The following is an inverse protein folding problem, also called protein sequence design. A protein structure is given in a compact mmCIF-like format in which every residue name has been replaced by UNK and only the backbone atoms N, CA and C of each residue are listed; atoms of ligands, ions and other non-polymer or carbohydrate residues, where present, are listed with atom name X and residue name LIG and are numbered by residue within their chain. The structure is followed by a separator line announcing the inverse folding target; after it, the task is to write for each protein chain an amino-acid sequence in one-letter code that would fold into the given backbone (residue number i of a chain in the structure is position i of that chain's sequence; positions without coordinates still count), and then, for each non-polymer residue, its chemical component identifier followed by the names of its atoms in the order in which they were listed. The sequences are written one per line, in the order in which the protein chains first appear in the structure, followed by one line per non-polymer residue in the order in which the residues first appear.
data_IF_930230297712
#
_entry.id   IF_930230297712
#
_cell.length_a   1.000
_cell.length_b   1.000
_cell.length_c   1.000
_cell.angle_alpha   90.00
_cell.angle_beta   90.00
_cell.angle_gamma   90.00
#
_symmetry.space_group_name_H-M   'P 1'
#
loop_
_entity.id
_entity.type
_entity.pdbx_description
1 polymer ?
#
# COMPACT_ATOMS: atom_id res chain seq x y z
N UNK A 1 -14.48 21.20 20.85
CA UNK A 1 -13.79 22.79 19.94
C UNK A 1 -12.16 23.21 20.91
N UNK A 2 -11.43 23.27 20.41
CA UNK A 2 -10.17 23.54 21.17
C UNK A 2 -9.88 24.78 21.76
N UNK A 3 -9.68 24.86 23.14
CA UNK A 3 -9.53 25.91 23.81
C UNK A 3 -8.27 26.58 23.54
N UNK A 4 -7.35 25.78 23.23
CA UNK A 4 -5.54 26.56 23.69
C UNK A 4 -5.75 26.70 21.78
N UNK A 5 -5.12 27.75 21.20
CA UNK A 5 -4.82 28.30 20.45
C UNK A 5 -3.85 27.58 19.70
N UNK A 6 -2.78 26.98 20.06
CA UNK A 6 -1.88 25.67 19.79
C UNK A 6 -2.76 24.24 19.34
N UNK A 7 -3.89 24.09 20.04
CA UNK A 7 -4.65 22.83 19.77
C UNK A 7 -5.22 23.28 18.50
N UNK A 8 -6.30 24.59 18.26
CA UNK A 8 -6.35 24.69 17.20
C UNK A 8 -5.59 24.72 15.50
N UNK A 9 -4.57 24.70 16.08
CA UNK A 9 -3.44 24.87 14.89
C UNK A 9 -3.43 23.48 14.50
N UNK A 10 -2.98 22.59 15.77
CA UNK A 10 -3.03 21.20 15.00
C UNK A 10 -3.74 20.24 14.66
N UNK A 11 -5.08 20.99 14.93
CA UNK A 11 -6.72 20.23 14.45
C UNK A 11 -6.72 20.45 12.65
N UNK A 12 -6.29 21.80 12.55
CA UNK A 12 -6.32 21.87 10.94
C UNK A 12 -5.15 21.02 10.08
N UNK A 13 -3.61 21.34 10.63
CA UNK A 13 -2.89 20.31 10.62
C UNK A 13 -2.97 18.90 10.26
N UNK A 14 -3.53 18.05 11.06
CA UNK A 14 -4.00 16.84 11.13
C UNK A 14 -4.90 16.73 9.77
N UNK A 15 -5.89 17.06 9.58
CA UNK A 15 -6.79 17.03 9.03
C UNK A 15 -6.21 17.12 7.45
N UNK A 16 -5.39 17.82 7.29
CA UNK A 16 -4.54 17.80 5.99
C UNK A 16 -3.94 16.37 5.67
N UNK A 17 -3.22 16.13 7.07
CA UNK A 17 -2.35 15.54 7.12
C UNK A 17 -2.98 14.03 6.69
N UNK A 18 -3.83 13.77 7.58
CA UNK A 18 -5.24 12.68 7.18
C UNK A 18 -5.77 12.60 5.99
N UNK A 19 -6.00 13.52 5.42
CA UNK A 19 -6.42 13.40 3.94
C UNK A 19 -5.59 12.54 3.07
N UNK A 20 -4.15 13.38 2.88
CA UNK A 20 -2.93 12.91 2.41
C UNK A 20 -2.61 11.09 2.39
N UNK A 21 -2.86 11.40 3.54
CA UNK A 21 -2.00 9.77 4.02
C UNK A 21 -3.19 8.99 3.40
N UNK A 22 -4.55 8.75 3.66
CA UNK A 22 -5.59 8.09 2.91
C UNK A 22 -5.56 8.07 1.54
N UNK A 23 -5.53 9.32 0.95
CA UNK A 23 -4.96 8.99 -0.84
C UNK A 23 -3.99 7.62 -0.70
N UNK A 24 -2.51 8.23 -0.05
CA UNK A 24 -1.44 7.24 -0.20
C UNK A 24 -1.24 5.97 -0.06
N UNK A 25 -2.40 5.65 1.23
CA UNK A 25 -3.28 4.19 1.98
C UNK A 25 -3.92 3.52 0.90
N UNK A 26 -5.00 4.40 -0.07
CA UNK A 26 -6.04 3.84 -1.05
C UNK A 26 -5.17 3.57 -2.31
N UNK A 27 -4.05 4.27 -2.81
CA UNK A 27 -3.04 3.64 -3.93
C UNK A 27 -2.82 2.29 -3.89
N UNK A 28 -1.81 1.96 -2.71
CA UNK A 28 -1.41 0.61 -2.51
C UNK A 28 -2.64 -0.16 -1.97
N UNK A 29 -3.33 -0.05 -1.35
CA UNK A 29 -4.51 -1.25 -1.00
C UNK A 29 -4.67 -1.26 -2.37
N UNK A 30 -5.47 -0.63 -3.84
CA UNK A 30 -6.22 -0.99 -4.59
C UNK A 30 -4.97 -2.00 -5.64
N UNK A 31 -3.82 -1.50 -5.36
CA UNK A 31 -2.66 -2.59 -6.61
C UNK A 31 -2.57 -3.52 -5.87
N UNK A 32 -2.86 -4.05 -4.31
CA UNK A 32 -2.86 -5.39 -3.87
C UNK A 32 -3.97 -6.16 -4.03
N UNK A 33 -5.02 -5.23 -4.16
CA UNK A 33 -6.44 -5.70 -4.65
C UNK A 33 -6.47 -6.71 -6.28
N UNK A 34 -5.67 -5.86 -6.58
CA UNK A 34 -5.74 -6.05 -8.17
C UNK A 34 -4.88 -7.17 -8.77
N UNK A 35 -3.27 -6.76 -7.99
CA UNK A 35 -2.69 -8.20 -7.97
C UNK A 35 -3.36 -9.71 -7.21
N UNK A 36 -3.80 -9.21 -6.18
CA UNK A 36 -4.89 -10.35 -5.54
C UNK A 36 -6.14 -10.92 -6.44
N UNK A 37 -6.45 -10.25 -7.16
CA UNK A 37 -7.44 -10.81 -8.34
C UNK A 37 -7.17 -11.33 -9.51
N UNK A 38 -5.90 -10.90 -10.12
CA UNK A 38 -4.94 -12.00 -11.20
C UNK A 38 -4.41 -12.71 -10.77
N UNK A 39 -4.09 -13.14 -9.39
CA UNK A 39 -3.71 -14.26 -9.20
C UNK A 39 -5.07 -15.37 -8.91
N UNK A 40 -5.75 -14.85 -8.05
CA UNK A 40 -7.03 -15.38 -8.42
C UNK A 40 -7.37 -15.95 -9.96
N UNK A 41 -7.32 -15.70 -10.84
CA UNK A 41 -7.50 -15.39 -11.87
C UNK A 41 -6.71 -15.94 -13.04
N UNK A 42 -5.67 -16.86 -12.01
CA UNK A 42 -4.28 -17.52 -12.73
C UNK A 42 -3.67 -17.16 -13.99
N UNK A 43 -3.93 -15.92 -14.11
CA UNK A 43 -2.95 -14.76 -15.18
C UNK A 43 -1.64 -14.55 -14.78
N UNK A 44 -0.84 -15.15 -15.11
CA UNK A 44 0.49 -15.16 -14.29
C UNK A 44 1.55 -14.12 -15.18
N UNK A 45 1.24 -13.56 -16.19
CA UNK A 45 1.88 -12.66 -16.87
C UNK A 45 1.37 -11.32 -16.46
N UNK A 46 0.28 -11.40 -16.21
CA UNK A 46 -0.70 -9.66 -15.93
C UNK A 46 -0.13 -9.62 -13.85
N UNK A 47 0.09 -10.83 -13.45
CA UNK A 47 -0.27 -10.66 -11.75
C UNK A 47 1.35 -10.42 -11.82
N UNK A 48 2.64 -10.64 -12.47
CA UNK A 48 3.99 -10.45 -12.24
C UNK A 48 3.67 -8.52 -12.87
N UNK A 49 3.26 -8.28 -13.38
CA UNK A 49 3.73 -6.78 -13.92
C UNK A 49 2.86 -5.83 -12.95
N UNK A 50 1.38 -6.41 -12.47
CA UNK A 50 1.05 -5.56 -11.43
C UNK A 50 1.61 -5.58 -10.12
N UNK A 51 2.38 -6.80 -9.44
CA UNK A 51 2.85 -7.01 -8.35
C UNK A 51 4.94 -6.08 -8.80
N UNK A 52 4.65 -5.55 -10.06
CA UNK A 52 6.25 -4.71 -9.51
C UNK A 52 5.09 -3.37 -9.25
N UNK A 53 4.14 -2.89 -10.21
CA UNK A 53 3.09 -1.77 -9.79
C UNK A 53 3.01 -1.84 -8.10
N UNK A 54 2.45 -2.29 -7.85
CA UNK A 54 2.40 -2.97 -5.84
C UNK A 54 3.52 -2.32 -4.95
N UNK A 55 4.70 -3.43 -5.69
CA UNK A 55 6.06 -3.03 -4.91
C UNK A 55 6.57 -1.88 -5.07
N UNK A 56 6.30 -1.02 -5.77
CA UNK A 56 6.70 0.52 -6.38
C UNK A 56 5.84 1.71 -5.31
N UNK A 57 4.36 1.08 -5.41
CA UNK A 57 3.74 1.69 -4.40
C UNK A 57 4.27 1.46 -3.07
N UNK A 58 4.47 0.51 -2.51
CA UNK A 58 4.57 -0.19 -1.11
C UNK A 58 5.79 0.59 -0.44
N UNK A 59 6.80 0.77 -1.41
CA UNK A 59 7.89 1.54 -1.20
C UNK A 59 7.92 3.25 -1.21
N UNK A 60 7.36 3.60 -2.00
CA UNK A 60 7.08 4.96 -1.88
C UNK A 60 6.11 5.31 -0.99
N UNK A 61 5.34 4.72 -0.23
CA UNK A 61 4.44 4.69 0.87
C UNK A 61 5.37 4.60 2.34
N UNK A 62 6.12 3.75 2.51
CA UNK A 62 7.24 3.52 3.28
C UNK A 62 8.62 4.90 3.15
N UNK A 63 9.30 5.00 2.18
CA UNK A 63 9.59 6.46 1.98
C UNK A 63 8.92 7.63 2.48
N UNK A 64 7.63 8.04 2.16
CA UNK A 64 6.58 8.73 2.60
C UNK A 64 6.51 9.16 4.23
N UNK A 65 6.97 7.66 5.09
CA UNK A 65 6.75 7.85 6.47
C UNK A 65 5.05 7.10 6.48
N UNK A 66 4.66 7.09 5.56
CA UNK A 66 3.05 6.88 5.84
C UNK A 66 2.96 5.49 6.77
N UNK A 67 3.50 4.44 5.87
CA UNK A 67 3.96 2.98 6.76
C UNK A 67 5.27 2.97 7.55
N UNK A 68 5.50 1.83 8.22
CA UNK A 68 7.12 1.48 8.88
C UNK A 68 6.97 0.69 7.78
N UNK A 69 8.50 0.60 7.56
CA UNK A 69 9.68 -0.06 6.76
C UNK A 69 9.02 -1.74 6.60
N UNK A 70 9.17 -2.06 7.89
CA UNK A 70 8.86 -3.56 8.12
C UNK A 70 7.10 -4.05 7.76
N UNK A 71 6.52 -3.10 7.72
CA UNK A 71 5.20 -3.52 7.40
C UNK A 71 5.07 -3.50 5.82
N UNK A 72 5.79 -2.44 4.70
CA UNK A 72 5.62 -2.47 3.49
C UNK A 72 7.00 -4.08 3.00
N UNK A 73 7.99 -4.30 3.69
CA UNK A 73 8.37 -5.56 3.72
C UNK A 73 7.47 -6.77 4.01
N UNK A 74 7.09 -6.83 4.65
CA UNK A 74 5.79 -8.01 5.36
C UNK A 74 4.99 -7.93 3.92
N UNK A 75 4.41 -6.81 3.35
CA UNK A 75 3.36 -6.75 2.67
C UNK A 75 4.15 -7.40 0.86
N UNK A 76 5.43 -7.08 0.54
CA UNK A 76 6.25 -7.34 -0.05
C UNK A 76 6.66 -9.19 -0.23
N UNK A 77 6.81 -9.09 0.49
CA UNK A 77 7.15 -10.95 0.99
C UNK A 77 6.09 -11.77 0.75
N UNK A 78 4.80 -11.31 1.42
CA UNK A 78 3.58 -11.94 1.05
C UNK A 78 2.88 -12.10 -0.41
N UNK A 79 3.09 -10.97 -0.77
CA UNK A 79 2.73 -10.97 -2.81
C UNK A 79 3.52 -11.70 -3.44
N UNK A 80 4.98 -12.01 -2.73
CA UNK A 80 5.80 -12.71 -3.84
C UNK A 80 5.37 -13.91 -3.25
N UNK A 81 4.89 -14.20 -2.33
CA UNK A 81 5.09 -16.13 -2.01
C UNK A 81 3.56 -15.99 -2.90
N UNK A 82 2.85 -15.73 -2.79
CA UNK A 82 1.60 -15.94 -3.47
C UNK A 82 1.53 -15.69 -5.10
N UNK A 83 2.22 -15.18 -5.60
CA UNK A 83 2.93 -15.12 -6.82
C UNK A 83 3.71 -16.20 -7.54
N UNK A 84 4.51 -16.24 -6.43
CA UNK A 84 5.61 -17.76 -6.81
C UNK A 84 5.03 -19.32 -6.95
N UNK A 85 3.92 -19.04 -5.63
CA UNK A 85 3.04 -20.29 -5.71
C UNK A 85 2.06 -20.92 -6.59
N UNK A 86 1.58 -19.37 -7.41
CA UNK A 86 0.73 -19.71 -8.74
C UNK A 86 1.72 -19.67 -9.68
N UNK A 87 3.17 -19.09 -9.94
CA UNK A 87 3.86 -19.93 -11.25
C UNK A 87 4.79 -21.16 -10.37
N UNK A 88 4.63 -22.00 -9.33
CA UNK A 88 4.63 -22.81 -9.11
C UNK A 88 3.93 -24.03 -8.89
N UNK A 89 2.60 -23.74 -9.48
CA UNK A 89 1.98 -24.63 -9.21
C UNK A 89 1.18 -25.49 -10.82
N UNK A 90 2.33 -24.98 -11.90
CA UNK A 90 2.27 -25.26 -13.04
C UNK A 90 2.90 -26.37 -13.40
#
# INVERSE_FOLDING_TARGET
MPIKKSAKKYMRVTDRKTLRNKVVKGVFRNAIKDTKENIAAGKVKEAQELLKAAIKALDKAAQKKVIKKNTAARKKSRLNAAVKKLALKK
#
